data_IF_676147055178
#
_entry.id   IF_676147055178
#
_cell.length_a   1.000
_cell.length_b   1.000
_cell.length_c   1.000
_cell.angle_alpha   90.00
_cell.angle_beta   90.00
_cell.angle_gamma   90.00
#
_symmetry.space_group_name_H-M   'P 1'
#
loop_
_entity.id
_entity.type
_entity.pdbx_description
1 polymer ?
#
# COMPACT_ATOMS: atom_id res chain seq x y z
N UNK A 1 -20.32 -39.77 -19.78
CA UNK A 1 -18.71 -39.94 -18.91
C UNK A 1 -18.19 -38.42 -19.23
N UNK A 2 -17.57 -37.93 -20.39
CA UNK A 2 -17.01 -37.19 -21.08
C UNK A 2 -17.58 -35.60 -20.31
N UNK A 3 -18.37 -35.33 -19.98
CA UNK A 3 -18.74 -33.93 -19.96
C UNK A 3 -18.92 -33.71 -18.25
N UNK A 4 -19.22 -34.90 -17.51
CA UNK A 4 -18.96 -34.66 -16.14
C UNK A 4 -17.54 -34.26 -15.72
N UNK A 5 -16.21 -34.93 -16.73
CA UNK A 5 -14.72 -34.72 -16.56
C UNK A 5 -14.87 -33.15 -16.63
N UNK A 6 -15.09 -33.36 -17.88
CA UNK A 6 -15.33 -31.59 -18.50
C UNK A 6 -15.56 -30.77 -17.60
N UNK A 7 -16.49 -30.85 -17.51
CA UNK A 7 -17.09 -29.87 -15.99
C UNK A 7 -16.09 -29.65 -14.94
N UNK A 8 -15.76 -31.11 -14.21
CA UNK A 8 -14.95 -31.42 -12.96
C UNK A 8 -13.11 -30.73 -12.84
N UNK A 9 -12.84 -30.95 -14.02
CA UNK A 9 -11.80 -30.17 -14.31
C UNK A 9 -12.07 -28.56 -14.70
N UNK A 10 -12.77 -28.22 -15.46
CA UNK A 10 -12.89 -26.45 -15.21
C UNK A 10 -13.25 -26.24 -13.91
N UNK A 11 -14.26 -26.63 -12.99
CA UNK A 11 -14.06 -26.15 -11.29
C UNK A 11 -12.53 -26.25 -10.97
N UNK A 12 -11.76 -26.79 -11.07
CA UNK A 12 -10.52 -27.47 -10.56
C UNK A 12 -9.82 -26.31 -11.31
N UNK A 13 -9.75 -25.47 -11.91
CA UNK A 13 -8.83 -25.41 -12.92
C UNK A 13 -8.87 -23.87 -12.49
N UNK A 14 -10.63 -23.21 -12.68
CA UNK A 14 -10.81 -21.94 -12.40
C UNK A 14 -11.52 -21.82 -10.85
N UNK A 15 -11.54 -22.60 -10.39
CA UNK A 15 -12.85 -22.65 -8.71
C UNK A 15 -13.87 -21.93 -9.16
N UNK A 16 -14.94 -21.93 -10.42
CA UNK A 16 -15.94 -21.17 -10.45
C UNK A 16 -16.94 -22.43 -10.91
N UNK A 17 -18.09 -22.27 -9.92
CA UNK A 17 -19.48 -23.64 -10.57
C UNK A 17 -20.20 -22.92 -11.61
N UNK A 18 -19.91 -24.01 -12.84
CA UNK A 18 -20.86 -23.37 -13.62
C UNK A 18 -22.48 -23.18 -13.79
N UNK A 19 -22.29 -22.64 -14.26
CA UNK A 19 -24.13 -22.14 -14.27
C UNK A 19 -24.60 -22.68 -14.91
N UNK A 20 -24.30 -23.57 -15.95
CA UNK A 20 -25.00 -25.08 -16.54
C UNK A 20 -25.44 -26.31 -15.91
N UNK A 21 -24.79 -26.05 -14.51
CA UNK A 21 -24.65 -27.35 -13.49
C UNK A 21 -26.33 -27.23 -12.76
N UNK A 22 -27.07 -27.92 -12.57
CA UNK A 22 -28.53 -28.00 -12.37
C UNK A 22 -28.32 -28.20 -10.97
N UNK A 23 -27.52 -27.81 -10.35
CA UNK A 23 -27.40 -28.01 -8.63
C UNK A 23 -28.23 -28.39 -7.31
N UNK A 24 -28.64 -28.99 -6.89
CA UNK A 24 -29.66 -28.87 -5.55
C UNK A 24 -29.63 -27.31 -5.26
N UNK A 25 -30.64 -26.94 -4.59
CA UNK A 25 -31.13 -25.54 -3.97
C UNK A 25 -30.48 -25.71 -2.72
N UNK A 26 -29.65 -26.30 -1.83
CA UNK A 26 -28.92 -26.41 -0.66
C UNK A 26 -27.09 -25.76 -1.22
N UNK A 27 -27.11 -26.55 -2.02
CA UNK A 27 -25.40 -26.31 -3.04
C UNK A 27 -25.44 -24.57 -3.32
N UNK A 28 -26.53 -24.14 -4.43
CA UNK A 28 -26.71 -23.02 -4.73
C UNK A 28 -26.31 -21.82 -3.52
N UNK A 29 -27.04 -22.23 -2.48
CA UNK A 29 -27.45 -21.19 -1.17
C UNK A 29 -26.11 -20.95 -0.28
N UNK A 30 -25.30 -22.64 -0.27
CA UNK A 30 -23.73 -22.70 0.23
C UNK A 30 -22.76 -21.78 -0.71
N UNK A 31 -23.14 -21.37 -1.82
CA UNK A 31 -21.86 -21.11 -2.92
C UNK A 31 -22.47 -19.76 -2.78
N UNK A 32 -23.39 -19.05 -2.30
CA UNK A 32 -24.24 -17.51 -2.31
C UNK A 32 -23.71 -17.52 -0.91
N UNK A 33 -23.39 -17.48 0.40
CA UNK A 33 -23.40 -17.78 1.73
C UNK A 33 -21.65 -17.40 1.22
N UNK A 34 -20.85 -18.53 1.25
CA UNK A 34 -19.19 -18.38 0.58
C UNK A 34 -19.00 -17.04 0.04
N UNK A 35 -19.51 -16.57 -1.09
CA UNK A 35 -19.43 -15.32 -2.28
C UNK A 35 -19.87 -14.36 -0.75
N UNK A 36 -21.21 -14.25 0.01
CA UNK A 36 -21.10 -12.70 1.50
C UNK A 36 -19.98 -12.93 2.31
N UNK A 37 -19.28 -13.88 2.31
CA UNK A 37 -18.11 -14.16 3.19
C UNK A 37 -17.26 -13.82 2.86
N UNK A 38 -16.98 -13.90 1.85
CA UNK A 38 -15.88 -13.57 1.08
C UNK A 38 -15.86 -11.76 0.82
N UNK A 39 -16.85 -11.12 0.37
CA UNK A 39 -16.96 -9.83 -0.25
C UNK A 39 -17.09 -9.47 1.52
N UNK A 40 -17.29 -10.02 2.39
CA UNK A 40 -17.53 -9.43 3.65
C UNK A 40 -15.37 -9.25 4.56
N UNK A 41 -14.90 -10.23 3.44
CA UNK A 41 -13.62 -10.32 4.27
C UNK A 41 -12.95 -9.24 3.29
N UNK A 42 -13.03 -8.99 2.00
CA UNK A 42 -12.33 -7.87 1.80
C UNK A 42 -12.76 -6.55 1.86
N UNK A 43 -14.06 -6.41 1.98
CA UNK A 43 -14.45 -5.11 2.85
C UNK A 43 -13.83 -4.95 4.34
N UNK A 44 -13.32 -5.93 4.68
CA UNK A 44 -12.72 -5.74 6.11
C UNK A 44 -11.37 -5.39 6.12
N UNK A 45 -10.68 -6.07 5.03
CA UNK A 45 -9.41 -5.84 4.54
C UNK A 45 -9.30 -4.47 3.90
N UNK A 46 -9.92 -4.13 3.09
CA UNK A 46 -10.28 -2.63 2.57
C UNK A 46 -10.33 -1.82 3.46
N UNK A 47 -10.98 -1.58 4.42
CA UNK A 47 -11.29 -0.64 5.91
C UNK A 47 -9.81 -0.79 6.59
N UNK A 48 -9.55 -2.24 6.92
CA UNK A 48 -7.65 -2.14 7.49
C UNK A 48 -6.75 -1.39 6.26
N UNK A 49 -7.05 -1.74 5.06
CA UNK A 49 -5.95 -0.85 4.14
C UNK A 49 -6.08 0.34 4.20
N UNK A 50 -7.40 1.23 4.29
CA UNK A 50 -7.97 2.70 4.39
C UNK A 50 -7.32 3.29 5.59
N UNK A 51 -7.51 2.43 7.20
CA UNK A 51 -7.05 2.97 8.21
C UNK A 51 -5.03 2.75 8.30
N UNK A 52 -4.69 1.79 7.59
CA UNK A 52 -3.18 1.89 7.31
C UNK A 52 -2.77 3.26 6.74
N UNK A 53 -3.41 3.20 5.39
CA UNK A 53 -3.29 4.27 4.65
C UNK A 53 -3.16 5.82 5.06
N UNK A 54 -3.96 6.00 5.78
CA UNK A 54 -4.38 6.95 7.07
C UNK A 54 -3.34 7.15 7.96
N UNK A 55 -3.04 6.49 8.86
CA UNK A 55 -1.60 6.50 9.64
C UNK A 55 -0.83 6.45 9.47
N UNK A 56 -0.49 6.12 7.87
CA UNK A 56 0.87 6.16 7.11
C UNK A 56 1.18 7.51 6.71
N UNK A 57 0.28 8.26 5.95
CA UNK A 57 0.21 9.44 5.33
C UNK A 57 0.77 10.21 7.09
N UNK A 58 -0.39 10.46 8.03
CA UNK A 58 -0.09 11.02 9.41
C UNK A 58 1.38 10.79 9.95
N UNK A 59 2.06 9.62 9.72
CA UNK A 59 3.45 9.48 10.07
C UNK A 59 4.02 10.10 9.15
N UNK A 60 4.10 10.42 7.68
CA UNK A 60 5.03 10.87 6.84
C UNK A 60 4.92 12.02 7.15
N UNK A 61 4.00 12.79 7.13
CA UNK A 61 3.22 14.36 7.38
C UNK A 61 4.05 14.61 8.85
N UNK A 62 4.08 13.87 10.14
CA UNK A 62 4.62 14.18 11.38
C UNK A 62 6.25 14.29 10.94
N UNK A 63 7.09 13.12 10.54
CA UNK A 63 8.14 13.23 9.91
C UNK A 63 8.65 14.38 9.07
N UNK A 64 8.26 15.00 8.33
CA UNK A 64 8.46 15.64 7.30
C UNK A 64 8.32 16.95 8.34
N UNK A 65 7.16 17.30 9.27
CA UNK A 65 7.12 18.45 10.03
C UNK A 65 8.60 19.06 10.78
N UNK A 66 8.81 17.51 11.44
CA UNK A 66 9.98 17.36 12.44
C UNK A 66 11.32 17.73 11.62
N UNK A 67 11.71 17.31 10.34
CA UNK A 67 12.65 17.45 9.45
C UNK A 67 12.89 18.93 9.36
N UNK A 68 11.68 19.77 9.04
CA UNK A 68 11.56 21.15 8.48
C UNK A 68 12.02 21.59 9.53
N UNK A 69 11.62 21.48 10.88
CA UNK A 69 12.07 22.38 12.64
C UNK A 69 13.59 22.44 12.67
N UNK A 70 13.71 21.25 12.21
CA UNK A 70 15.28 20.35 12.32
C UNK A 70 16.62 22.01 11.27
N UNK A 71 16.02 21.83 9.93
CA UNK A 71 16.53 22.59 8.85
C UNK A 71 16.05 24.10 9.13
N UNK A 72 15.32 24.25 9.72
CA UNK A 72 15.15 25.71 10.43
C UNK A 72 16.09 25.90 11.50
N UNK A 73 16.10 25.73 12.19
CA UNK A 73 17.23 25.02 13.36
C UNK A 73 18.42 25.06 13.04
N UNK A 74 18.75 24.27 12.08
CA UNK A 74 20.29 24.64 11.60
C UNK A 74 20.70 26.15 11.04
N UNK A 75 19.82 26.59 10.26
CA UNK A 75 19.80 27.46 9.83
C UNK A 75 20.35 28.52 10.29
N UNK A 76 19.20 28.56 11.35
CA UNK A 76 19.48 29.42 12.50
C UNK A 76 21.30 29.65 13.21
N UNK A 77 21.97 28.18 13.26
CA UNK A 77 23.25 27.91 13.44
C UNK A 77 24.08 28.25 12.75
N UNK A 78 23.67 28.19 11.43
CA UNK A 78 24.96 29.03 10.42
C UNK A 78 25.49 27.39 9.89
N UNK A 79 24.52 26.34 10.07
CA UNK A 79 25.48 24.65 9.72
C UNK A 79 24.61 24.17 8.55
N UNK A 80 24.92 25.08 7.01
CA UNK A 80 24.36 24.93 5.90
C UNK A 80 24.29 23.89 5.14
N UNK A 81 25.55 22.94 5.24
CA UNK A 81 25.23 21.80 5.07
C UNK A 81 24.56 21.08 5.68
N UNK A 82 24.19 20.71 6.94
CA UNK A 82 23.53 19.74 7.83
C UNK A 82 21.79 20.36 7.68
N UNK A 83 21.40 21.46 7.12
CA UNK A 83 20.37 22.33 6.37
C UNK A 83 20.01 21.70 5.15
N UNK A 84 21.21 21.28 4.26
CA UNK A 84 20.97 21.49 2.80
C UNK A 84 20.55 19.57 2.65
N UNK A 85 21.46 18.95 3.73
CA UNK A 85 21.26 17.09 3.56
C UNK A 85 20.03 17.27 4.34
N UNK A 86 19.25 17.68 5.11
CA UNK A 86 17.90 17.47 5.74
C UNK A 86 16.85 17.65 4.37
N UNK A 87 17.36 19.46 4.19
CA UNK A 87 16.12 19.66 2.92
C UNK A 87 16.14 18.21 2.11
N UNK A 88 16.74 17.41 1.45
CA UNK A 88 16.61 16.39 0.81
C UNK A 88 16.25 15.04 1.15
N UNK A 89 16.73 14.82 2.66
CA UNK A 89 15.95 13.96 3.58
C UNK A 89 14.74 13.91 3.18
N UNK A 90 13.71 15.38 3.60
CA UNK A 90 12.01 15.41 3.63
C UNK A 90 11.86 15.36 2.13
N UNK A 91 12.14 15.51 0.91
CA UNK A 91 12.20 15.50 -0.23
C UNK A 91 11.88 14.04 -0.90
N UNK A 92 12.76 13.42 -0.12
CA UNK A 92 12.99 12.14 0.02
C UNK A 92 12.05 11.56 0.20
N UNK A 93 11.58 11.45 1.67
CA UNK A 93 10.53 11.00 2.55
C UNK A 93 8.83 11.32 2.02
N UNK A 94 9.13 12.52 1.41
CA UNK A 94 7.83 12.32 0.55
C UNK A 94 7.39 11.01 -1.04
N UNK A 95 8.37 10.48 -0.85
CA UNK A 95 8.36 9.09 -1.56
C UNK A 95 8.14 7.89 -0.58
N UNK A 96 7.64 7.11 -1.26
CA UNK A 96 6.67 6.16 -0.37
C UNK A 96 7.42 4.89 -0.22
N UNK A 97 8.47 4.56 -1.26
CA UNK A 97 9.01 3.52 -0.84
C UNK A 97 10.48 3.94 0.21
N UNK A 98 11.09 5.29 0.48
CA UNK A 98 11.90 5.39 0.79
C UNK A 98 11.26 5.69 2.14
N UNK A 99 10.29 6.53 2.71
CA UNK A 99 9.43 6.83 4.04
C UNK A 99 9.53 4.73 4.83
N UNK A 100 8.54 4.48 3.98
CA UNK A 100 8.47 2.78 4.32
C UNK A 100 10.08 2.02 4.67
N UNK A 101 10.89 2.27 4.23
CA UNK A 101 12.44 1.96 4.51
C UNK A 101 12.59 2.41 5.85
N UNK A 102 12.41 3.72 6.39
CA UNK A 102 12.32 4.60 7.55
C UNK A 102 11.61 3.33 8.60
N UNK A 103 10.40 3.60 8.12
CA UNK A 103 9.73 2.53 9.14
C UNK A 103 9.59 1.21 9.52
N UNK A 104 10.58 0.48 8.38
CA UNK A 104 11.30 -0.88 8.76
C UNK A 104 12.59 -1.06 9.36
N UNK A 105 13.11 0.67 10.20
CA UNK A 105 14.42 0.32 11.00
C UNK A 105 15.32 0.60 10.29
N UNK A 106 15.19 0.96 8.67
CA UNK A 106 16.17 0.97 7.83
C UNK A 106 16.79 2.38 7.92
N UNK A 107 17.84 2.68 7.49
CA UNK A 107 18.63 4.10 7.35
C UNK A 107 18.73 4.00 5.74
N UNK A 108 17.96 4.49 4.73
CA UNK A 108 17.99 4.72 3.23
C UNK A 108 19.04 5.91 3.22
N UNK A 109 19.23 5.61 2.15
CA UNK A 109 20.55 6.64 1.75
C UNK A 109 20.15 7.84 1.02
N UNK A 110 20.31 8.89 1.57
CA UNK A 110 19.15 10.40 0.77
C UNK A 110 19.88 10.68 -0.80
N UNK A 111 18.85 10.47 -1.39
CA UNK A 111 19.03 10.62 -2.73
C UNK A 111 19.87 12.01 -3.03
N UNK A 112 21.26 11.69 -3.60
CA UNK A 112 21.63 13.28 -4.36
C UNK A 112 20.86 14.31 -5.32
N UNK A 113 20.05 15.13 -4.88
CA UNK A 113 19.09 16.14 -5.45
C UNK A 113 18.60 15.51 -6.71
N UNK A 114 16.99 15.85 -7.00
CA UNK A 114 16.88 16.30 -7.86
C UNK A 114 16.73 17.33 -8.54
N UNK A 115 17.87 17.74 -9.52
CA UNK A 115 18.19 19.05 -9.63
C UNK A 115 17.07 19.98 -9.90
N UNK A 116 16.88 20.98 -9.03
CA UNK A 116 15.79 21.72 -9.25
C UNK A 116 16.08 22.06 -10.78
N UNK A 117 15.03 21.19 -11.46
CA UNK A 117 14.85 22.35 -13.11
C UNK A 117 14.61 23.86 -12.78
N UNK A 118 15.80 24.55 -13.07
CA UNK A 118 16.01 25.67 -12.92
C UNK A 118 15.42 26.46 -14.35
N UNK A 119 14.06 26.84 -14.30
CA UNK A 119 13.13 27.96 -15.19
C UNK A 119 14.33 27.77 -16.17
N UNK A 120 13.31 27.30 -17.33
CA UNK A 120 13.82 27.73 -18.94
C UNK A 120 12.29 28.27 -19.91
#
# INVERSE_FOLDING_TARGET
EKLIDGITDSMKEKGEIPATLNLPDWARWAGRAVDKEHERALAKQQGIWEDYETDFEDAKSRYCAQINKEVRRRQAQGDREGATYLGREEAAAADKPYFLAILNGEFPEVPDGLEDDEDE
#
